data_IF_263258822350
#
_entry.id   IF_263258822350
#
_cell.length_a   1.000
_cell.length_b   1.000
_cell.length_c   1.000
_cell.angle_alpha   90.00
_cell.angle_beta   90.00
_cell.angle_gamma   90.00
#
_symmetry.space_group_name_H-M   'P 1'
#
loop_
_entity.id
_entity.type
_entity.pdbx_description
1 polymer ?
#
# COMPACT_ATOMS: atom_id res chain seq x y z
N UNK A 1 -11.95 -8.01 -23.72
CA UNK A 1 -11.57 -6.51 -23.12
C UNK A 1 -12.67 -6.30 -21.99
N UNK A 2 -11.70 -6.65 -20.52
CA UNK A 2 -12.51 -6.43 -19.48
C UNK A 2 -11.81 -4.76 -19.08
N UNK A 3 -13.27 -4.21 -18.79
CA UNK A 3 -13.44 -2.77 -18.22
C UNK A 3 -12.17 -3.34 -16.91
N UNK A 4 -11.58 -2.17 -16.81
CA UNK A 4 -10.00 -2.35 -15.32
C UNK A 4 -10.71 -2.16 -14.44
N UNK A 5 -9.71 -2.32 -13.16
CA UNK A 5 -10.12 -2.52 -11.74
C UNK A 5 -11.32 -1.60 -11.28
N UNK A 6 -12.59 -1.86 -11.38
CA UNK A 6 -13.65 -1.31 -10.12
C UNK A 6 -13.23 -0.92 -8.89
N UNK A 7 -12.96 0.32 -8.18
CA UNK A 7 -13.10 0.44 -6.74
C UNK A 7 -14.50 0.47 -6.68
N UNK A 8 -14.34 -0.38 -5.39
CA UNK A 8 -15.60 -0.39 -4.33
C UNK A 8 -15.08 0.31 -2.83
N UNK A 9 -16.44 0.94 -2.37
CA UNK A 9 -16.20 1.84 -1.30
C UNK A 9 -17.30 1.24 -0.69
N UNK A 10 -16.80 0.45 0.90
CA UNK A 10 -18.23 0.46 1.92
C UNK A 10 -17.99 1.53 3.01
N UNK A 11 -18.94 2.39 2.58
CA UNK A 11 -19.30 3.97 3.53
C UNK A 11 -20.00 3.12 5.36
N UNK A 12 -19.36 3.82 6.25
CA UNK A 12 -19.96 3.21 7.60
C UNK A 12 -20.08 4.69 8.49
N UNK A 13 -20.64 4.78 9.38
CA UNK A 13 -21.00 5.80 10.47
C UNK A 13 -19.52 6.23 11.03
N UNK A 14 -18.96 5.13 11.15
CA UNK A 14 -17.38 5.41 12.55
C UNK A 14 -16.34 5.24 10.86
N UNK A 15 -16.00 6.56 10.28
CA UNK A 15 -14.68 6.59 9.81
C UNK A 15 -13.59 5.73 9.17
N UNK A 16 -13.32 4.99 10.59
CA UNK A 16 -12.51 3.85 11.21
C UNK A 16 -12.68 2.93 9.90
N UNK A 17 -14.24 2.69 10.19
CA UNK A 17 -15.13 1.10 9.38
C UNK A 17 -15.29 1.51 8.06
N UNK A 18 -14.64 2.53 6.88
CA UNK A 18 -14.99 2.69 5.92
C UNK A 18 -13.47 2.55 5.23
N UNK A 19 -13.63 1.44 3.88
CA UNK A 19 -12.90 0.24 3.78
C UNK A 19 -11.67 1.44 2.46
N UNK A 20 -10.36 1.33 2.51
CA UNK A 20 -9.05 1.79 1.80
C UNK A 20 -9.87 1.57 0.21
N UNK A 21 -10.54 1.74 -0.66
CA UNK A 21 -10.71 0.93 -1.91
C UNK A 21 -9.48 0.61 -3.20
N UNK A 22 -9.24 -0.23 -3.94
CA UNK A 22 -8.30 -0.84 -4.49
C UNK A 22 -7.77 -2.31 -4.74
N UNK A 23 -6.53 -2.61 -5.41
CA UNK A 23 -5.79 -2.98 -5.32
C UNK A 23 -4.42 -2.76 -4.75
N UNK A 24 -4.36 -3.69 -3.48
CA UNK A 24 -3.17 -2.79 -2.53
C UNK A 24 -2.39 -3.54 -2.43
N UNK A 25 -1.34 -3.14 -1.89
CA UNK A 25 0.05 -3.31 -1.86
C UNK A 25 0.41 -2.84 -0.41
N UNK A 26 1.20 -3.05 0.31
CA UNK A 26 2.12 -2.71 1.74
C UNK A 26 3.45 -2.30 1.68
N UNK A 27 4.06 -1.65 1.86
CA UNK A 27 5.35 -1.20 1.44
C UNK A 27 6.25 -1.36 2.90
N UNK A 28 7.31 -1.92 3.38
CA UNK A 28 7.65 -1.24 4.65
C UNK A 28 8.73 -0.20 4.29
N UNK A 29 8.85 0.82 4.57
CA UNK A 29 9.96 1.95 4.62
C UNK A 29 11.07 2.02 5.32
N UNK A 30 11.85 2.19 4.79
CA UNK A 30 13.47 2.17 5.84
C UNK A 30 14.23 3.41 5.58
N UNK A 31 14.47 3.87 6.33
CA UNK A 31 15.79 4.91 6.13
C UNK A 31 17.01 4.56 5.39
N UNK A 32 18.26 5.54 5.33
CA UNK A 32 19.20 4.82 5.10
C UNK A 32 20.04 4.26 5.96
N UNK A 33 19.65 4.23 7.39
CA UNK A 33 20.31 3.49 8.21
C UNK A 33 19.75 2.16 8.72
N UNK A 34 18.70 1.79 7.75
CA UNK A 34 17.90 0.74 7.73
C UNK A 34 16.57 0.51 8.92
N UNK A 35 16.53 2.07 9.64
CA UNK A 35 15.36 2.05 10.61
C UNK A 35 14.20 1.80 9.38
N UNK A 36 12.70 1.30 10.28
CA UNK A 36 11.55 1.42 9.64
C UNK A 36 11.45 2.97 9.72
N UNK A 37 10.92 3.01 9.11
CA UNK A 37 10.34 4.43 9.23
C UNK A 37 8.56 4.34 9.07
N UNK A 38 7.35 3.82 8.02
CA UNK A 38 6.57 3.76 7.66
C UNK A 38 6.40 2.54 6.98
N UNK A 39 5.05 2.18 7.26
CA UNK A 39 4.24 1.11 5.99
C UNK A 39 3.52 2.22 5.41
N UNK A 40 3.71 1.53 3.95
CA UNK A 40 2.71 2.44 2.84
C UNK A 40 2.15 1.65 2.47
N UNK A 41 0.51 1.99 2.82
CA UNK A 41 -0.48 1.31 1.58
C UNK A 41 -0.39 1.85 0.46
N UNK A 42 -0.05 1.22 -0.80
CA UNK A 42 -0.42 2.06 -2.14
C UNK A 42 -1.10 0.90 -3.11
N UNK A 43 -2.08 1.50 -3.86
CA UNK A 43 -3.03 0.89 -4.87
C UNK A 43 -1.89 0.56 -6.00
N UNK A 44 -1.75 -0.83 -6.56
CA UNK A 44 -0.91 -1.57 -7.41
C UNK A 44 -0.53 -0.51 -8.96
N UNK A 45 -1.86 0.29 -9.02
CA UNK A 45 -1.61 1.20 -10.31
C UNK A 45 -0.80 2.45 -9.90
N UNK A 46 -0.17 3.05 -8.45
CA UNK A 46 0.75 3.79 -8.42
C UNK A 46 2.39 3.14 -8.20
N UNK A 47 3.22 3.97 -8.89
CA UNK A 47 4.55 3.63 -8.70
C UNK A 47 5.39 3.75 -7.31
N UNK A 48 5.31 2.78 -6.93
CA UNK A 48 5.57 2.68 -4.97
C UNK A 48 7.35 3.43 -5.13
N UNK A 49 7.69 3.42 -6.52
CA UNK A 49 9.32 4.00 -5.85
C UNK A 49 8.96 5.42 -6.53
N UNK A 50 7.94 6.36 -6.88
CA UNK A 50 7.85 7.77 -6.83
C UNK A 50 7.02 8.46 -5.97
N UNK A 51 5.98 7.89 -5.05
CA UNK A 51 5.09 8.28 -4.10
C UNK A 51 5.86 8.87 -3.02
N UNK A 52 5.57 10.40 -3.18
CA UNK A 52 6.29 11.10 -1.98
C UNK A 52 5.73 11.06 -0.82
N UNK A 53 4.43 10.78 -0.37
CA UNK A 53 3.70 11.00 0.88
C UNK A 53 2.70 9.91 0.93
N UNK A 54 2.70 9.62 2.17
CA UNK A 54 1.57 8.60 2.58
C UNK A 54 0.51 9.78 3.55
N UNK A 55 -1.01 9.41 3.55
CA UNK A 55 -2.40 10.31 4.22
C UNK A 55 -2.30 9.62 5.07
N UNK A 56 -2.38 9.51 6.39
CA UNK A 56 -3.59 8.77 7.91
C UNK A 56 -5.12 8.68 6.83
N UNK A 57 -5.23 7.30 7.02
CA UNK A 57 -6.85 7.11 6.65
C UNK A 57 -8.18 7.59 7.09
N UNK A 58 -7.71 7.93 8.74
CA UNK A 58 -8.39 8.64 9.52
C UNK A 58 -8.55 10.12 9.45
N UNK A 59 -7.62 10.79 9.23
CA UNK A 59 -7.26 11.95 9.23
C UNK A 59 -6.12 12.77 8.10
N UNK A 60 -6.89 13.40 7.14
CA UNK A 60 -6.78 13.90 6.32
C UNK A 60 -5.06 14.62 6.48
N UNK A 61 -5.40 15.53 7.18
CA UNK A 61 -3.96 16.46 7.93
C UNK A 61 -3.37 16.20 8.08
N UNK A 62 -3.48 14.61 8.36
CA UNK A 62 -2.10 13.79 9.22
C UNK A 62 -1.43 13.20 7.86
N UNK A 63 -0.10 13.26 7.39
CA UNK A 63 0.80 12.95 6.31
C UNK A 63 2.42 12.69 6.60
N UNK A 64 2.68 12.01 6.50
CA UNK A 64 4.07 11.66 5.90
C UNK A 64 5.35 11.22 4.99
N UNK A 65 6.02 11.91 5.01
CA UNK A 65 6.63 12.02 3.32
C UNK A 65 7.49 11.31 3.23
N UNK A 66 7.58 10.44 2.41
CA UNK A 66 8.22 9.55 1.90
C UNK A 66 9.92 9.65 1.03
N UNK A 67 10.36 11.15 1.21
CA UNK A 67 11.59 11.46 0.16
C UNK A 67 12.50 10.71 0.99
N UNK A 68 12.37 10.74 2.30
CA UNK A 68 13.83 10.68 2.76
C UNK A 68 13.84 8.49 3.09
N UNK A 69 12.70 8.05 2.45
CA UNK A 69 13.00 6.42 1.98
C UNK A 69 13.86 6.40 1.51
N UNK A 70 14.69 5.33 1.67
CA UNK A 70 16.10 4.64 1.17
C UNK A 70 15.49 3.49 0.39
N UNK A 71 14.85 2.52 1.24
CA UNK A 71 14.67 1.53 0.95
C UNK A 71 13.02 1.24 0.75
N UNK A 72 12.03 0.22 -0.39
CA UNK A 72 10.97 0.16 0.34
C UNK A 72 10.45 -1.56 0.07
N UNK A 73 10.43 -2.28 0.87
CA UNK A 73 10.35 -3.40 0.58
C UNK A 73 8.76 -3.90 0.69
N UNK A 74 8.20 -4.57 -0.65
CA UNK A 74 7.19 -5.21 -0.59
C UNK A 74 6.79 -6.32 0.22
N UNK A 75 5.76 -6.29 1.18
CA UNK A 75 5.34 -7.06 1.99
C UNK A 75 4.20 -8.44 1.50
N UNK A 76 3.38 -7.69 0.94
CA UNK A 76 3.12 -8.75 0.25
C UNK A 76 3.32 -9.58 -0.85
N UNK A 77 4.03 -11.23 -0.20
CA UNK A 77 4.49 -11.85 -1.45
C UNK A 77 3.56 -12.73 -2.18
N UNK A 78 2.98 -12.85 -3.84
CA UNK A 78 2.53 -14.03 -3.86
C UNK A 78 2.81 -14.93 -3.38
N UNK A 79 1.46 -15.73 -3.12
CA UNK A 79 1.52 -17.26 -2.59
C UNK A 79 1.34 -18.52 -3.70
N UNK A 80 -0.05 -18.35 -4.46
CA UNK A 80 -0.79 -18.60 -5.57
C UNK A 80 -0.70 -17.68 -6.72
N UNK A 81 -0.57 -18.39 -7.75
CA UNK A 81 -0.98 -17.93 -8.96
C UNK A 81 -1.47 -18.77 -10.16
N UNK A 82 -2.62 -18.64 -10.53
CA UNK A 82 -3.59 -19.63 -11.54
C UNK A 82 -4.04 -21.14 -10.59
N UNK A 83 -4.12 -20.95 -9.34
CA UNK A 83 -3.99 -22.01 -8.45
C UNK A 83 -2.74 -23.00 -8.48
N UNK A 84 -1.59 -22.88 -8.56
CA UNK A 84 -0.24 -23.10 -8.31
C UNK A 84 0.59 -22.70 -7.32
N UNK A 85 1.18 -22.99 -6.54
CA UNK A 85 1.92 -22.81 -5.55
C UNK A 85 3.03 -22.43 -6.06
N UNK A 86 3.75 -20.89 -5.95
CA UNK A 86 4.50 -20.32 -6.54
C UNK A 86 5.55 -19.38 -5.89
N UNK A 87 5.39 -19.57 -4.21
CA UNK A 87 5.84 -19.36 -3.16
C UNK A 87 6.77 -20.28 -2.54
N UNK A 88 8.71 -20.12 -2.56
CA UNK A 88 9.48 -20.53 -2.72
C UNK A 88 10.21 -19.94 -1.25
N UNK A 89 10.22 -20.83 0.21
CA UNK A 89 10.60 -19.82 1.68
C UNK A 89 11.98 -19.54 1.87
#
# INVERSE_FOLDING_TARGET
>A
PGNGWQYKLKLSEHKAKISIPGRLQVYRCEDGAGKFIADAILDLSEDATTVPRIIDPNDNTKTKSLRATAQREALLTPVFDGGTVVYDP
#
